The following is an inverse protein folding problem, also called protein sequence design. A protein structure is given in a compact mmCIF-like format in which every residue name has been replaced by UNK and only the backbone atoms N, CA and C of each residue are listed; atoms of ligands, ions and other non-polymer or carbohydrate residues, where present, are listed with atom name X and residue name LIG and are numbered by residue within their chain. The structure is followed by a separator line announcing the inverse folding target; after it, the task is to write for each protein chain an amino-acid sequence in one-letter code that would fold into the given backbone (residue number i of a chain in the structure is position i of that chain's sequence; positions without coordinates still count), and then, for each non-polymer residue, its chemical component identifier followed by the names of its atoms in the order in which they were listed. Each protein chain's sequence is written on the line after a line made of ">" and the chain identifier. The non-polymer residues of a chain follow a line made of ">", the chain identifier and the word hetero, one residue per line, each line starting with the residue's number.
data_IF_207711746583
#
_entry.id   IF_207711746583
#
_cell.length_a   1.000
_cell.length_b   1.000
_cell.length_c   1.000
_cell.angle_alpha   90.00
_cell.angle_beta   90.00
_cell.angle_gamma   90.00
#
_symmetry.space_group_name_H-M   'P 1'
#
loop_
_entity.id
_entity.type
_entity.pdbx_description
1 polymer ?
#
# COMPACT_ATOMS: atom_id res chain seq x y z
N UNK A 1 -17.75 -34.36 22.01
CA UNK A 1 -18.17 -32.91 20.77
C UNK A 1 -17.84 -33.37 19.35
N UNK A 2 -18.33 -33.42 18.78
CA UNK A 2 -18.62 -33.45 17.11
C UNK A 2 -17.69 -32.39 16.48
N UNK A 3 -16.37 -32.57 15.53
CA UNK A 3 -15.72 -31.85 14.92
C UNK A 3 -16.64 -30.90 14.51
N UNK A 4 -16.31 -29.55 14.94
CA UNK A 4 -16.65 -28.52 14.03
C UNK A 4 -15.93 -28.00 13.17
N UNK A 5 -16.67 -28.07 11.81
CA UNK A 5 -16.18 -27.85 10.67
C UNK A 5 -15.31 -26.25 11.03
N UNK A 6 -13.61 -26.58 10.51
CA UNK A 6 -12.95 -25.67 10.29
C UNK A 6 -13.04 -24.44 9.86
N UNK A 7 -12.87 -23.17 10.67
CA UNK A 7 -13.01 -21.70 9.57
C UNK A 7 -11.97 -21.48 8.82
N UNK A 8 -11.56 -21.82 7.36
CA UNK A 8 -11.06 -21.37 6.36
C UNK A 8 -11.13 -20.17 5.62
N UNK A 9 -10.59 -19.23 5.80
CA UNK A 9 -10.41 -17.91 5.15
C UNK A 9 -11.28 -18.56 3.49
N UNK A 10 -12.11 -17.46 3.49
CA UNK A 10 -13.06 -18.00 1.93
C UNK A 10 -11.72 -17.75 0.90
N UNK A 11 -11.20 -17.75 -0.70
CA UNK A 11 -10.60 -17.64 -1.31
C UNK A 11 -10.46 -16.29 -1.41
N UNK A 12 -11.60 -15.67 -1.57
CA UNK A 12 -11.86 -14.12 -1.70
C UNK A 12 -10.99 -13.38 -0.87
N UNK A 13 -10.84 -13.89 0.25
CA UNK A 13 -9.94 -12.88 1.50
C UNK A 13 -9.02 -13.27 1.00
N UNK A 14 -8.07 -13.79 1.32
CA UNK A 14 -6.73 -15.10 0.51
C UNK A 14 -6.33 -13.99 -0.82
N UNK A 15 -7.25 -13.90 -1.70
CA UNK A 15 -6.99 -12.88 -2.76
C UNK A 15 -6.88 -11.06 -2.46
N UNK A 16 -7.90 -10.94 -1.83
CA UNK A 16 -8.22 -9.15 -1.43
C UNK A 16 -6.54 -8.98 -0.42
N UNK A 17 -6.30 -9.96 0.32
CA UNK A 17 -5.05 -9.79 1.15
C UNK A 17 -3.44 -9.59 -0.25
N UNK A 18 -3.73 -10.86 -1.22
CA UNK A 18 -2.84 -11.13 -1.86
C UNK A 18 -2.44 -9.13 -2.49
N UNK A 19 -3.27 -9.07 -3.12
CA UNK A 19 -3.87 -8.00 -3.70
C UNK A 19 -3.40 -6.73 -2.89
N UNK A 20 -3.21 -6.29 -1.69
CA UNK A 20 -2.57 -5.28 -1.07
C UNK A 20 -1.24 -5.35 -1.29
N UNK A 21 -0.66 -6.45 -0.62
CA UNK A 21 1.05 -6.73 -0.63
C UNK A 21 1.27 -6.55 -2.45
N UNK A 22 0.65 -7.03 -2.85
CA UNK A 22 0.98 -6.89 -4.54
C UNK A 22 1.35 -5.16 -4.62
N UNK A 23 0.39 -4.76 -4.39
CA UNK A 23 0.49 -3.25 -4.72
C UNK A 23 1.61 -2.20 -3.30
N UNK A 24 1.48 -2.86 -2.69
CA UNK A 24 2.70 -2.32 -1.52
C UNK A 24 4.25 -2.70 -2.38
N UNK A 25 4.38 -4.01 -2.91
CA UNK A 25 5.37 -4.37 -3.81
C UNK A 25 5.65 -3.18 -4.77
N UNK A 26 4.47 -3.39 -6.03
CA UNK A 26 4.45 -2.75 -7.14
C UNK A 26 5.01 -1.11 -6.70
N UNK A 27 4.40 -0.61 -5.24
CA UNK A 27 4.64 1.33 -5.02
C UNK A 27 6.15 1.05 -4.67
N UNK A 28 7.02 0.06 -4.10
CA UNK A 28 8.65 0.19 -3.86
C UNK A 28 9.41 -0.06 -5.13
N UNK A 29 9.10 -0.80 -6.49
CA UNK A 29 9.16 -1.15 -7.12
C UNK A 29 9.72 0.30 -8.07
N UNK A 30 8.45 1.06 -8.41
CA UNK A 30 7.97 2.60 -8.80
C UNK A 30 8.99 3.75 -7.95
N UNK A 31 8.95 3.50 -6.70
CA UNK A 31 9.78 4.70 -6.31
C UNK A 31 11.44 4.42 -6.59
N UNK A 32 11.82 2.83 -6.41
CA UNK A 32 13.09 2.65 -7.02
C UNK A 32 13.68 3.06 -8.27
N UNK A 33 12.83 2.90 -8.94
CA UNK A 33 13.05 2.95 -11.00
C UNK A 33 12.53 3.97 -11.36
N UNK A 34 11.51 4.65 -10.95
CA UNK A 34 10.77 5.80 -11.63
C UNK A 34 10.26 7.10 -10.39
N UNK A 35 11.65 7.22 -9.35
CA UNK A 35 10.69 8.43 -8.39
C UNK A 35 10.54 9.63 -9.08
N UNK A 36 10.50 10.05 -10.36
CA UNK A 36 9.91 11.07 -11.21
C UNK A 36 8.52 11.30 -11.00
N UNK A 37 7.67 9.84 -11.43
CA UNK A 37 6.22 9.57 -10.88
C UNK A 37 5.97 10.16 -9.78
N UNK A 38 6.37 10.36 -8.74
CA UNK A 38 6.30 10.83 -7.67
C UNK A 38 6.78 12.53 -7.70
N UNK A 39 7.24 12.89 -8.33
CA UNK A 39 7.78 14.47 -7.78
C UNK A 39 6.54 15.34 -7.85
N UNK A 40 5.55 15.20 -8.26
CA UNK A 40 4.17 15.69 -7.98
C UNK A 40 3.34 15.89 -7.02
N UNK A 41 4.10 14.83 -6.32
CA UNK A 41 3.18 14.37 -4.79
C UNK A 41 3.56 15.53 -4.03
N UNK A 42 2.49 15.94 -3.15
CA UNK A 42 2.69 17.16 -2.50
C UNK A 42 3.63 16.36 -1.07
N UNK A 43 4.80 16.57 -1.15
CA UNK A 43 5.78 16.43 -0.38
C UNK A 43 5.32 16.78 1.26
N UNK A 44 4.24 17.95 1.74
CA UNK A 44 4.06 18.48 2.60
C UNK A 44 5.18 19.24 2.87
N UNK A 45 6.15 19.73 1.77
CA UNK A 45 7.21 20.89 2.54
C UNK A 45 6.56 22.07 2.88
N UNK A 46 7.19 22.87 3.92
CA UNK A 46 5.78 23.95 4.71
C UNK A 46 6.81 24.93 4.34
N UNK A 47 5.77 25.45 3.32
CA UNK A 47 5.83 26.91 2.37
C UNK A 47 6.27 28.11 3.32
N UNK A 48 7.44 28.66 3.13
CA UNK A 48 8.61 28.98 3.97
C UNK A 48 7.59 30.39 4.28
N UNK A 49 7.25 30.91 5.55
CA UNK A 49 6.07 31.97 5.75
C UNK A 49 7.63 33.31 5.43
N UNK A 50 6.90 33.82 4.70
CA UNK A 50 7.90 35.08 4.84
C UNK A 50 7.86 36.06 5.91
N UNK A 51 9.03 35.95 6.91
CA UNK A 51 9.20 36.95 8.01
C UNK A 51 9.08 38.38 7.71
N UNK A 52 7.74 39.38 8.28
CA UNK A 52 7.63 40.52 7.87
C UNK A 52 8.74 41.35 8.01
#
# INVERSE_FOLDING_TARGET
>A
MEPKKKNKPNGLVIILFGLIVLMIIIYFILVMFFPTVFDLLNTGDIQPVPDK
#
